data_IF_397253444554
#
_entry.id   IF_397253444554
#
_cell.length_a   1.000
_cell.length_b   1.000
_cell.length_c   1.000
_cell.angle_alpha   90.00
_cell.angle_beta   90.00
_cell.angle_gamma   90.00
#
_symmetry.space_group_name_H-M   'P 1'
#
loop_
_entity.id
_entity.type
_entity.pdbx_description
1 polymer ?
#
# COMPACT_ATOMS: atom_id res chain seq x y z
N UNK A 1 7.33 16.91 24.00
CA UNK A 1 7.74 15.74 23.12
C UNK A 1 7.26 15.25 22.39
N UNK A 2 6.61 15.35 20.82
CA UNK A 2 5.74 14.20 20.06
C UNK A 2 5.90 12.83 19.96
N UNK A 3 5.15 11.67 20.51
CA UNK A 3 5.31 10.41 20.97
C UNK A 3 5.15 10.10 19.38
N UNK A 4 5.65 8.91 18.43
CA UNK A 4 5.27 8.36 17.62
C UNK A 4 5.30 7.24 17.65
N UNK A 5 4.34 6.22 16.95
CA UNK A 5 4.45 4.81 16.82
C UNK A 5 4.31 4.54 15.16
N UNK A 6 5.32 3.89 14.95
CA UNK A 6 5.44 3.10 13.49
C UNK A 6 4.55 1.81 13.35
N UNK A 7 4.08 2.11 12.10
CA UNK A 7 3.09 0.79 11.93
C UNK A 7 2.81 0.57 10.08
N UNK A 8 3.45 -0.64 10.08
CA UNK A 8 3.31 -1.50 8.58
C UNK A 8 1.88 -1.95 8.57
N UNK A 9 1.48 -1.59 7.30
CA UNK A 9 -0.05 -2.54 6.84
C UNK A 9 0.51 -2.74 5.22
N UNK A 10 -1.30 -3.14 5.00
CA UNK A 10 -1.26 -3.74 3.45
C UNK A 10 -3.36 -3.02 3.23
N UNK A 11 -3.21 -2.53 1.80
CA UNK A 11 -4.37 -2.32 1.53
C UNK A 11 -4.98 -3.36 0.96
N UNK A 12 -5.05 -4.32 0.17
CA UNK A 12 -4.82 -5.47 -0.26
C UNK A 12 -6.40 -5.36 -0.99
N UNK A 13 -6.65 -5.01 -2.17
CA UNK A 13 -8.25 -5.16 -2.48
C UNK A 13 -9.58 -6.05 -2.27
N UNK A 14 -8.76 -7.15 -2.89
CA UNK A 14 -9.36 -8.36 -3.21
C UNK A 14 -9.56 -8.77 -1.29
N UNK A 15 -9.47 -7.94 -0.53
CA UNK A 15 -9.56 -8.33 1.17
C UNK A 15 -11.08 -8.34 1.67
N UNK A 16 -11.55 -6.90 1.10
CA UNK A 16 -13.16 -6.39 0.55
C UNK A 16 -13.79 -7.24 0.48
N UNK A 17 -13.34 -8.66 -0.53
CA UNK A 17 -14.29 -9.46 -1.19
C UNK A 17 -14.49 -10.76 -0.34
N UNK A 18 -15.56 -11.39 -1.20
CA UNK A 18 -15.06 -13.04 -0.67
C UNK A 18 -14.11 -14.02 -1.13
N UNK A 19 -13.90 -14.97 -0.44
CA UNK A 19 -12.66 -16.14 -0.47
C UNK A 19 -12.41 -16.49 -2.06
N UNK A 20 -13.74 -16.89 -2.37
CA UNK A 20 -13.99 -17.43 -4.09
C UNK A 20 -13.31 -16.39 -4.86
N UNK A 21 -13.12 -15.40 -4.85
CA UNK A 21 -13.14 -14.38 -5.62
C UNK A 21 -11.29 -14.02 -5.54
N UNK A 22 -10.67 -14.05 -4.29
CA UNK A 22 -9.17 -13.39 -4.03
C UNK A 22 -8.11 -13.84 -5.13
N UNK A 23 -8.99 -15.26 -6.05
CA UNK A 23 -7.65 -15.21 -6.88
C UNK A 23 -8.15 -14.96 -8.38
N UNK A 24 -9.08 -14.03 -8.49
CA UNK A 24 -9.84 -13.64 -9.83
C UNK A 24 -8.77 -12.64 -10.57
N UNK A 25 -7.37 -12.27 -10.36
CA UNK A 25 -6.79 -11.36 -10.65
C UNK A 25 -5.66 -12.48 -11.38
N UNK A 26 -5.12 -13.62 -11.00
CA UNK A 26 -4.82 -14.59 -11.41
C UNK A 26 -5.51 -15.32 -12.66
N UNK A 27 -6.65 -15.60 -12.25
CA UNK A 27 -7.59 -16.04 -13.02
C UNK A 27 -7.87 -15.33 -14.11
N UNK A 28 -7.77 -14.19 -14.00
CA UNK A 28 -7.68 -12.91 -15.10
C UNK A 28 -6.79 -12.98 -16.30
N UNK A 29 -5.23 -13.47 -15.64
CA UNK A 29 -4.03 -13.38 -16.77
C UNK A 29 -4.17 -14.87 -17.03
N UNK A 30 -4.43 -16.03 -16.90
CA UNK A 30 -4.86 -17.10 -17.47
C UNK A 30 -5.75 -17.05 -18.62
N UNK A 31 -6.52 -16.26 -19.10
CA UNK A 31 -7.18 -16.06 -19.99
C UNK A 31 -6.65 -15.48 -20.91
N UNK A 32 -5.59 -14.79 -20.38
CA UNK A 32 -4.85 -13.73 -21.75
C UNK A 32 -4.03 -15.03 -22.66
N UNK A 33 -4.50 -14.89 -24.03
CA UNK A 33 -3.74 -14.73 -24.93
C UNK A 33 -2.13 -14.62 -25.31
N UNK A 34 -1.45 -13.67 -24.38
CA UNK A 34 -0.07 -13.15 -24.91
C UNK A 34 0.51 -13.80 -23.62
N UNK A 35 -0.21 -14.23 -22.71
CA UNK A 35 1.01 -15.16 -21.51
C UNK A 35 1.19 -16.73 -22.55
N UNK A 36 2.11 -16.93 -22.60
CA UNK A 36 2.46 -18.64 -23.30
C UNK A 36 1.75 -19.37 -22.33
N UNK A 37 0.92 -20.48 -23.03
CA UNK A 37 0.41 -21.66 -22.47
C UNK A 37 1.12 -22.60 -21.74
N UNK A 38 2.80 -22.96 -21.94
CA UNK A 38 3.23 -23.71 -21.09
C UNK A 38 3.08 -22.96 -19.52
N UNK A 39 3.28 -21.64 -19.43
CA UNK A 39 3.45 -21.06 -17.84
C UNK A 39 1.57 -21.08 -17.22
N UNK A 40 0.68 -21.41 -18.36
CA UNK A 40 -0.30 -21.40 -17.60
C UNK A 40 -0.66 -22.60 -16.96
N UNK A 41 0.17 -23.65 -17.39
CA UNK A 41 -0.05 -24.98 -17.26
C UNK A 41 0.45 -24.94 -15.22
N UNK A 42 -0.69 -25.81 -14.39
CA UNK A 42 -0.22 -25.72 -12.95
C UNK A 42 0.62 -26.56 -13.02
N UNK A 43 0.89 -27.43 -13.38
CA UNK A 43 2.30 -28.47 -13.40
C UNK A 43 3.20 -27.80 -13.65
N UNK A 44 3.40 -26.42 -14.38
CA UNK A 44 4.73 -25.63 -14.78
C UNK A 44 5.35 -24.74 -13.23
N UNK A 45 4.19 -24.68 -12.48
CA UNK A 45 3.94 -23.46 -11.79
C UNK A 45 5.23 -23.68 -10.37
N UNK A 46 5.65 -23.00 -9.36
CA UNK A 46 6.14 -23.28 -8.22
C UNK A 46 5.65 -24.16 -7.20
N UNK A 47 6.05 -24.67 -7.17
CA UNK A 47 5.61 -25.68 -5.96
C UNK A 47 4.52 -25.20 -4.81
N UNK A 48 5.02 -23.93 -4.53
CA UNK A 48 4.58 -22.91 -3.10
C UNK A 48 2.99 -22.58 -3.80
N UNK A 49 3.44 -22.68 -5.19
CA UNK A 49 2.17 -21.56 -5.86
C UNK A 49 1.52 -22.94 -6.35
N UNK A 50 1.43 -24.12 -6.59
CA UNK A 50 0.97 -25.16 -6.72
C UNK A 50 0.07 -25.67 -5.64
N UNK A 51 1.07 -25.66 -4.54
CA UNK A 51 -0.08 -25.95 -3.09
C UNK A 51 -0.68 -25.23 -2.69
N UNK A 52 -0.60 -23.78 -2.75
CA UNK A 52 -1.91 -22.51 -2.61
C UNK A 52 -2.62 -22.66 -3.54
N UNK A 53 -2.47 -22.90 -5.06
CA UNK A 53 -3.83 -23.39 -5.91
C UNK A 53 -4.97 -24.35 -5.10
N UNK A 54 -4.04 -25.40 -4.91
CA UNK A 54 -4.66 -26.72 -4.73
C UNK A 54 -5.59 -27.17 -5.75
N UNK A 55 -6.22 -27.56 -5.17
CA UNK A 55 -7.34 -28.78 -5.77
C UNK A 55 -8.93 -27.58 -5.80
N UNK A 56 -8.91 -26.68 -5.14
CA UNK A 56 -10.13 -25.72 -4.99
C UNK A 56 -9.76 -24.59 -5.21
N UNK A 57 -8.76 -24.38 -6.57
CA UNK A 57 -8.39 -23.15 -7.37
C UNK A 57 -8.25 -21.76 -5.98
N UNK A 58 -7.72 -22.28 -5.05
CA UNK A 58 -6.82 -21.23 -3.95
C UNK A 58 -8.15 -21.19 -2.73
N UNK A 59 -9.13 -21.58 -3.01
CA UNK A 59 -10.76 -20.88 -2.13
C UNK A 59 -10.02 -21.43 -0.92
N UNK A 60 -9.37 -22.72 -0.09
CA UNK A 60 -9.01 -22.64 0.98
C UNK A 60 -7.75 -22.15 1.24
N UNK A 61 -6.70 -21.87 0.21
CA UNK A 61 -5.84 -21.00 0.64
C UNK A 61 -6.51 -19.22 1.14
N UNK A 62 -7.27 -19.02 0.20
CA UNK A 62 -7.92 -17.56 0.17
C UNK A 62 -8.74 -17.41 1.90
N UNK A 63 -9.22 -18.59 2.33
CA UNK A 63 -10.05 -18.77 3.64
C UNK A 63 -8.53 -18.30 5.08
N UNK A 64 -7.63 -19.16 4.39
CA UNK A 64 -6.32 -18.96 5.36
C UNK A 64 -6.03 -17.55 5.76
N UNK A 65 -5.49 -17.17 4.34
CA UNK A 65 -5.09 -15.69 3.85
C UNK A 65 -5.69 -14.88 4.74
N UNK A 66 -6.92 -14.80 4.34
CA UNK A 66 -7.93 -13.94 5.00
C UNK A 66 -7.68 -13.65 6.59
N UNK A 67 -7.70 -14.86 7.24
CA UNK A 67 -7.68 -15.23 8.34
C UNK A 67 -6.34 -14.63 9.10
N UNK A 68 -5.05 -14.81 8.48
CA UNK A 68 -3.69 -14.05 8.59
C UNK A 68 -4.55 -12.57 8.45
N UNK A 69 -4.32 -11.43 7.43
CA UNK A 69 -4.84 -10.93 7.17
C UNK A 69 -5.71 -9.90 8.53
N UNK A 70 -6.38 -10.64 8.53
CA UNK A 70 -7.71 -10.13 10.08
C UNK A 70 -6.91 -9.94 11.15
N UNK A 71 -6.29 -11.10 11.47
CA UNK A 71 -5.64 -11.05 13.06
C UNK A 71 -4.50 -10.14 12.68
N UNK A 72 -3.48 -10.19 12.33
CA UNK A 72 -2.96 -8.98 11.67
C UNK A 72 -3.37 -7.59 12.08
N UNK A 73 -4.27 -7.36 11.02
CA UNK A 73 -5.03 -6.17 11.39
C UNK A 73 -5.82 -5.41 12.74
N UNK A 74 -6.33 -6.75 13.22
CA UNK A 74 -6.85 -6.81 14.53
C UNK A 74 -5.76 -6.45 15.23
N UNK A 75 -4.27 -6.70 15.65
CA UNK A 75 -3.45 -6.96 16.33
C UNK A 75 -3.08 -4.78 16.28
N UNK A 76 -3.00 -4.60 14.41
CA UNK A 76 -2.39 -3.10 14.52
C UNK A 76 -3.34 -2.24 14.85
N UNK A 77 -4.80 -2.18 14.93
CA UNK A 77 -5.83 -1.59 15.77
C UNK A 77 -5.66 -1.38 16.88
N UNK A 78 -5.37 -2.72 17.61
CA UNK A 78 -4.85 -2.93 19.39
C UNK A 78 -3.99 -1.94 19.61
N UNK A 79 -2.45 -1.81 18.87
CA UNK A 79 -1.89 -0.83 19.13
C UNK A 79 -2.15 0.29 19.17
N UNK A 80 -3.09 0.54 17.70
CA UNK A 80 -3.45 2.51 17.76
C UNK A 80 -4.37 2.56 18.93
N UNK A 81 -5.26 1.39 19.25
CA UNK A 81 -6.04 1.80 20.04
C UNK A 81 -5.56 2.22 21.77
N UNK A 82 -4.17 1.65 22.30
CA UNK A 82 -3.49 1.25 23.21
C UNK A 82 -2.31 2.48 22.96
N UNK A 83 -2.37 2.66 22.19
CA UNK A 83 -1.21 4.41 21.58
C UNK A 83 -1.65 5.62 21.73
N UNK A 84 -3.54 5.62 21.34
CA UNK A 84 -4.13 6.48 21.47
C UNK A 84 -3.67 8.15 20.65
N UNK A 85 -3.42 7.87 19.77
CA UNK A 85 -3.10 8.85 18.82
C UNK A 85 -3.95 10.63 18.85
N UNK A 86 -3.30 11.04 18.82
CA UNK A 86 -3.84 12.72 18.55
C UNK A 86 -4.54 12.85 16.83
N UNK A 87 -3.66 11.79 15.79
CA UNK A 87 -3.63 11.86 14.53
C UNK A 87 -3.18 10.61 14.05
N UNK A 88 -3.41 10.25 12.59
CA UNK A 88 -2.61 9.15 11.94
C UNK A 88 -1.91 9.47 10.66
N UNK A 89 -0.89 9.80 10.39
CA UNK A 89 -0.14 10.04 8.91
C UNK A 89 -0.64 8.62 8.32
N UNK A 90 -1.34 8.42 6.94
CA UNK A 90 -0.62 7.38 6.46
C UNK A 90 -0.08 7.66 4.89
N UNK A 91 1.27 7.09 5.14
CA UNK A 91 1.60 6.86 3.57
C UNK A 91 1.00 5.63 2.22
N UNK A 92 0.53 6.13 1.70
CA UNK A 92 -0.18 5.31 0.36
C UNK A 92 0.36 6.11 -0.80
N UNK A 93 0.21 5.05 -1.71
CA UNK A 93 0.15 5.64 -3.12
C UNK A 93 -1.50 5.97 -4.03
N UNK A 94 -1.08 6.18 -5.10
CA UNK A 94 -2.07 6.78 -5.80
C UNK A 94 -2.43 6.30 -7.35
N UNK A 95 -3.55 5.31 -7.79
CA UNK A 95 -3.47 4.63 -8.65
C UNK A 95 -4.38 5.54 -9.57
N UNK A 96 -4.04 6.71 -10.11
CA UNK A 96 -4.79 7.74 -10.59
C UNK A 96 -6.05 7.67 -10.03
N UNK A 97 -6.28 7.91 -9.17
CA UNK A 97 -7.73 8.16 -8.68
C UNK A 97 -7.49 9.39 -7.89
N UNK A 98 -6.81 9.98 -6.98
CA UNK A 98 -6.84 11.62 -6.05
C UNK A 98 -6.36 12.58 -7.51
N UNK A 99 -5.09 12.02 -8.13
CA UNK A 99 -4.30 12.79 -9.28
C UNK A 99 -4.13 12.00 -10.62
N UNK A 100 -4.77 13.20 -11.78
CA UNK A 100 -4.70 12.48 -13.10
C UNK A 100 -3.50 13.07 -13.35
N UNK A 101 -3.86 13.47 -15.11
CA UNK A 101 -3.25 14.16 -15.94
C UNK A 101 -2.84 15.53 -16.19
N UNK A 102 -3.65 16.43 -15.12
CA UNK A 102 -3.87 17.77 -14.65
C UNK A 102 -2.52 18.29 -13.81
N UNK A 103 -2.56 17.26 -12.52
CA UNK A 103 -1.23 17.12 -11.54
C UNK A 103 -1.10 15.70 -11.13
N UNK A 104 0.28 14.93 -11.39
CA UNK A 104 1.01 14.19 -10.18
C UNK A 104 2.40 14.33 -9.77
N UNK A 105 1.82 14.89 -8.33
CA UNK A 105 2.82 15.28 -7.44
C UNK A 105 3.62 13.86 -6.78
N UNK A 106 5.03 14.08 -6.85
CA UNK A 106 6.01 12.74 -6.72
C UNK A 106 5.62 12.76 -5.01
N UNK A 107 4.87 14.10 -4.02
CA UNK A 107 4.48 14.13 -2.54
C UNK A 107 3.33 14.99 -2.33
N UNK A 108 2.61 14.36 -1.98
CA UNK A 108 1.48 15.30 -1.54
C UNK A 108 0.75 14.97 -0.19
N UNK A 109 0.60 16.12 0.39
CA UNK A 109 -0.10 16.12 1.69
C UNK A 109 -1.40 16.07 1.89
N UNK A 110 -2.40 15.51 2.29
CA UNK A 110 -3.80 16.25 2.11
C UNK A 110 -4.16 16.65 3.06
N UNK A 111 -4.34 17.83 3.38
CA UNK A 111 -4.98 18.62 4.28
C UNK A 111 -6.35 18.98 4.22
N UNK A 112 -6.99 17.85 4.53
CA UNK A 112 -8.55 17.62 4.52
C UNK A 112 -8.93 17.99 5.74
N UNK A 113 -10.03 18.58 6.08
CA UNK A 113 -10.85 18.70 7.43
C UNK A 113 -12.00 17.30 7.30
N UNK A 114 -12.82 16.95 6.80
CA UNK A 114 -13.55 15.90 6.75
C UNK A 114 -13.28 15.34 5.47
N UNK A 115 -13.57 13.98 5.23
CA UNK A 115 -13.25 13.00 3.82
C UNK A 115 -14.42 12.04 4.12
N UNK A 116 -15.44 12.47 2.89
CA UNK A 116 -16.31 11.43 2.12
C UNK A 116 -16.05 10.51 1.13
N UNK A 117 -15.42 9.63 1.46
CA UNK A 117 -15.50 8.44 0.53
C UNK A 117 -15.78 7.52 0.46
N UNK A 118 -16.49 7.05 -0.89
CA UNK A 118 -17.26 6.18 -1.28
C UNK A 118 -16.63 4.83 -0.91
N UNK A 119 -17.77 3.82 -1.19
CA UNK A 119 -16.64 2.29 -0.81
C UNK A 119 -15.99 1.86 -2.25
N UNK A 120 -14.68 0.78 -1.96
CA UNK A 120 -14.08 0.45 -2.84
C UNK A 120 -14.72 -0.81 -3.88
N UNK A 121 -15.73 -0.95 -2.75
CA UNK A 121 -16.66 -2.21 -3.92
C UNK A 121 -17.68 -1.16 -4.69
N UNK A 122 -18.01 -0.13 -4.65
CA UNK A 122 -18.63 0.42 -5.56
C UNK A 122 -18.05 0.87 -6.73
N UNK A 123 -16.61 0.76 -7.03
CA UNK A 123 -15.77 1.23 -8.44
C UNK A 123 -16.12 0.58 -9.29
N UNK A 124 -16.22 0.32 -10.60
CA UNK A 124 -16.64 -0.83 -11.98
C UNK A 124 -15.24 -1.79 -11.66
N UNK A 125 -13.89 -1.56 -11.65
CA UNK A 125 -12.66 -2.37 -11.49
C UNK A 125 -13.31 -3.53 -10.35
N UNK A 126 -13.73 -2.81 -9.35
CA UNK A 126 -14.11 -3.90 -7.52
C UNK A 126 -15.16 -5.10 -8.00
N UNK A 127 -16.24 -4.46 -9.37
CA UNK A 127 -17.54 -5.56 -9.70
C UNK A 127 -16.58 -6.91 -10.54
N UNK A 128 -15.31 -7.17 -10.69
CA UNK A 128 -14.82 -8.37 -10.99
C UNK A 128 -14.46 -9.32 -9.88
N UNK A 129 -14.58 -8.54 -9.00
CA UNK A 129 -13.99 -9.47 -6.99
C UNK A 129 -15.69 -9.72 -6.85
N UNK A 130 -16.75 -9.22 -7.16
CA UNK A 130 -18.25 -8.88 -6.39
C UNK A 130 -18.56 -9.01 -5.14
N UNK A 131 -19.60 -9.29 -4.62
CA UNK A 131 -20.12 -8.34 -3.23
C UNK A 131 -18.75 -8.34 -2.37
N UNK A 132 -19.32 -7.19 -1.50
CA UNK A 132 -18.10 -7.28 -0.13
C UNK A 132 -18.53 -8.34 1.01
N UNK A 133 -17.46 -8.77 2.05
CA UNK A 133 -17.47 -9.46 3.29
C UNK A 133 -18.41 -9.03 4.10
N UNK A 134 -18.95 -7.54 4.26
CA UNK A 134 -20.04 -7.09 5.61
C UNK A 134 -21.12 -7.13 5.03
N UNK A 135 -21.39 -7.37 3.45
CA UNK A 135 -22.84 -6.91 2.92
C UNK A 135 -23.41 -5.31 3.20
N UNK A 136 -22.36 -4.52 2.97
CA UNK A 136 -22.44 -3.18 2.82
C UNK A 136 -22.73 -2.47 1.51
N UNK A 137 -23.85 -1.79 1.81
CA UNK A 137 -24.09 -1.15 -0.03
C UNK A 137 -23.17 -0.13 -0.79
N UNK A 138 -23.56 -0.35 -2.11
CA UNK A 138 -22.32 0.23 -2.81
C UNK A 138 -23.05 2.05 -2.44
N UNK A 139 -23.79 2.29 -2.14
CA UNK A 139 -24.47 3.79 -1.95
C UNK A 139 -23.63 4.02 -0.37
N UNK A 140 -23.04 3.47 0.33
CA UNK A 140 -22.81 3.97 1.53
C UNK A 140 -21.61 4.61 1.30
N UNK A 141 -21.59 5.86 2.77
CA UNK A 141 -20.63 6.63 2.73
C UNK A 141 -19.81 6.60 3.92
N UNK A 142 -18.27 6.36 3.77
CA UNK A 142 -17.45 6.52 5.51
C UNK A 142 -16.96 7.91 5.33
N UNK A 143 -17.96 8.43 6.44
CA UNK A 143 -17.26 9.87 6.78
C UNK A 143 -15.79 9.96 7.85
N UNK A 144 -15.13 10.18 7.23
CA UNK A 144 -13.38 10.41 8.07
C UNK A 144 -13.05 11.49 8.67
N UNK A 145 -12.74 11.81 9.25
CA UNK A 145 -11.88 12.83 10.25
C UNK A 145 -10.53 13.41 9.63
N UNK A 146 -10.40 14.52 9.41
CA UNK A 146 -9.20 14.86 9.01
C UNK A 146 -8.46 15.75 9.63
N UNK A 147 -7.08 15.69 10.09
CA UNK A 147 -6.39 16.80 10.93
C UNK A 147 -5.69 17.40 10.13
N UNK A 148 -6.40 18.81 10.20
CA UNK A 148 -5.90 19.82 8.90
C UNK A 148 -4.64 20.52 9.50
N UNK A 149 -4.84 20.42 11.13
CA UNK A 149 -3.31 21.33 11.45
C UNK A 149 -2.12 20.24 11.53
N UNK A 150 -2.31 19.55 11.72
CA UNK A 150 -1.20 18.41 11.80
C UNK A 150 -0.46 18.35 10.24
N UNK A 151 -1.19 18.78 9.30
CA UNK A 151 -1.46 18.45 7.88
C UNK A 151 -0.71 19.60 7.78
N UNK A 152 -0.89 20.94 7.77
CA UNK A 152 -0.42 21.93 7.73
C UNK A 152 1.12 22.12 8.10
N UNK A 153 1.12 21.75 9.57
CA UNK A 153 2.27 21.76 10.27
C UNK A 153 3.82 20.78 9.61
N UNK A 154 2.97 19.49 9.04
CA UNK A 154 3.90 18.80 8.58
C UNK A 154 4.52 19.68 6.65
N UNK A 155 3.66 19.87 6.26
CA UNK A 155 3.97 20.64 5.00
C UNK A 155 4.59 21.56 5.12
N UNK A 156 4.52 22.60 6.17
CA UNK A 156 5.65 24.12 6.51
C UNK A 156 6.97 22.78 6.73
N UNK A 157 7.05 22.60 8.04
CA UNK A 157 8.26 21.87 8.22
C UNK A 157 9.01 20.86 7.29
N UNK A 158 8.36 20.59 6.40
CA UNK A 158 8.59 19.56 5.43
C UNK A 158 9.45 20.55 3.80
N UNK A 159 8.39 21.32 4.20
CA UNK A 159 9.16 22.63 2.95
C UNK A 159 10.09 23.28 3.51
N UNK A 160 10.59 24.17 4.88
CA UNK A 160 11.28 24.12 5.27
C UNK A 160 12.78 23.74 5.20
N UNK A 161 12.58 22.10 5.18
CA UNK A 161 13.63 21.26 5.52
C UNK A 161 14.01 20.77 3.90
N UNK A 162 13.73 21.61 2.88
CA UNK A 162 14.07 21.52 1.43
C UNK A 162 13.18 20.57 0.62
N UNK A 163 12.40 20.21 1.15
CA UNK A 163 11.67 18.89 0.28
C UNK A 163 9.88 19.81 -0.52
N UNK A 164 10.25 19.52 -1.73
CA UNK A 164 9.44 20.35 -2.47
C UNK A 164 8.21 19.59 -2.58
N UNK A 165 7.32 19.23 -1.67
CA UNK A 165 5.97 18.46 -2.03
C UNK A 165 4.82 19.15 -1.75
N UNK A 166 4.04 18.83 -2.83
CA UNK A 166 2.37 19.29 -2.46
C UNK A 166 1.47 19.24 -1.51
N UNK A 167 0.43 20.13 -1.62
CA UNK A 167 -0.32 19.73 -0.55
C UNK A 167 -1.60 20.26 -0.49
N UNK A 168 -2.94 19.59 -0.03
CA UNK A 168 -3.91 20.25 -0.83
C UNK A 168 -5.32 19.89 0.04
N UNK A 169 -5.88 20.77 0.10
CA UNK A 169 -7.05 20.98 1.18
C UNK A 169 -7.89 20.64 0.66
N UNK A 170 -8.90 19.99 -0.31
CA UNK A 170 -9.44 19.51 -0.87
C UNK A 170 -9.32 17.81 -1.71
N UNK A 171 -10.40 17.26 -1.90
CA UNK A 171 -9.75 16.46 -3.40
C UNK A 171 -10.52 17.02 -4.64
N UNK A 172 -9.66 16.88 -5.68
CA UNK A 172 -9.99 17.12 -6.80
C UNK A 172 -11.07 16.29 -7.64
N UNK A 173 -10.34 14.67 -7.64
CA UNK A 173 -10.75 13.85 -8.63
C UNK A 173 -11.58 12.71 -7.70
N UNK A 174 -11.28 12.23 -6.49
CA UNK A 174 -12.02 11.57 -6.11
C UNK A 174 -11.48 11.78 -4.36
N UNK A 175 -11.95 11.05 -3.41
CA UNK A 175 -12.65 11.72 -2.32
C UNK A 175 -11.49 11.61 -1.81
N UNK A 176 -10.62 10.50 -1.64
CA UNK A 176 -9.72 9.66 -0.72
C UNK A 176 -9.43 8.27 -1.71
N UNK A 177 -8.33 7.68 -2.04
CA UNK A 177 -7.50 6.87 -3.00
C UNK A 177 -8.00 5.40 -1.98
N UNK A 178 -7.83 4.48 -2.74
CA UNK A 178 -7.78 3.45 -2.14
C UNK A 178 -6.87 2.67 -1.18
N UNK A 179 -5.58 2.88 -1.40
CA UNK A 179 -4.07 2.98 -0.94
C UNK A 179 -4.64 3.55 0.89
N UNK A 180 -5.64 4.80 1.15
CA UNK A 180 -5.83 5.14 2.28
C UNK A 180 -6.99 4.31 2.79
N UNK A 181 -8.02 4.30 1.93
CA UNK A 181 -9.58 4.26 2.32
C UNK A 181 -9.38 2.47 3.06
N UNK A 182 -9.04 1.70 2.29
CA UNK A 182 -8.41 0.42 2.74
C UNK A 182 -8.04 -0.01 3.99
N UNK A 183 -6.66 0.61 4.18
CA UNK A 183 -6.28 0.34 5.02
C UNK A 183 -7.01 0.97 6.56
N UNK A 184 -8.02 2.44 6.29
CA UNK A 184 -8.94 1.90 7.24
C UNK A 184 -9.85 1.77 7.36
N UNK A 185 -10.37 0.84 6.54
CA UNK A 185 -11.45 -0.19 6.63
C UNK A 185 -11.28 -1.42 7.21
N UNK A 186 -9.91 -1.95 6.87
CA UNK A 186 -9.46 -3.24 7.59
C UNK A 186 -8.81 -2.65 8.72
N UNK A 187 -8.31 -1.39 9.72
CA UNK A 187 -8.43 -1.27 11.00
C UNK A 187 -9.66 -1.18 12.02
N UNK A 188 -10.54 -0.98 10.80
CA UNK A 188 -11.72 -1.21 11.49
C UNK A 188 -12.48 -2.35 11.07
N UNK A 189 -12.00 -3.52 10.67
CA UNK A 189 -12.61 -3.96 9.83
C UNK A 189 -13.91 -5.25 10.49
N UNK A 190 -14.00 -4.80 12.38
CA UNK A 190 -15.01 -5.45 12.93
C UNK A 190 -16.13 -4.41 13.10
N UNK A 191 -15.95 -3.48 12.33
CA UNK A 191 -16.60 -2.38 12.14
C UNK A 191 -17.46 -1.58 13.94
N UNK A 192 -16.44 -1.86 14.40
CA UNK A 192 -16.35 -0.47 15.81
C UNK A 192 -16.31 1.11 16.01
N UNK A 193 -16.02 0.98 14.63
CA UNK A 193 -15.75 2.92 14.46
C UNK A 193 -14.00 2.79 14.19
N UNK A 194 -13.90 4.15 13.54
CA UNK A 194 -12.84 4.36 13.51
C UNK A 194 -12.30 5.73 13.92
N UNK A 195 -12.37 6.11 14.87
CA UNK A 195 -12.45 7.85 15.87
C UNK A 195 -11.21 8.61 15.54
N UNK A 196 -10.24 8.12 14.86
CA UNK A 196 -8.81 8.70 14.61
C UNK A 196 -8.86 9.98 13.33
N UNK A 197 -8.40 10.69 13.90
CA UNK A 197 -7.88 12.22 12.48
C UNK A 197 -6.77 11.60 11.71
N UNK A 198 -7.19 11.68 10.34
CA UNK A 198 -6.34 11.41 9.46
C UNK A 198 -5.96 12.58 8.52
N UNK A 199 -4.26 11.85 8.52
CA UNK A 199 -3.12 12.95 7.08
C UNK A 199 -2.78 11.96 6.35
N UNK A 200 -3.67 12.11 4.98
CA UNK A 200 -3.18 10.86 4.03
C UNK A 200 -2.18 11.54 3.47
N UNK A 201 -1.08 11.11 2.94
CA UNK A 201 0.29 11.10 2.44
C UNK A 201 0.50 10.39 1.30
N UNK A 202 0.25 11.17 0.32
CA UNK A 202 0.64 10.35 -1.21
C UNK A 202 1.57 10.30 -1.13
N UNK A 203 2.43 9.27 -2.00
CA UNK A 203 3.91 8.99 -2.99
C UNK A 203 3.46 8.91 -4.41
N UNK A 204 3.58 9.45 -4.96
CA UNK A 204 3.67 8.78 -6.36
C UNK A 204 4.85 7.69 -6.71
N UNK A 205 4.25 6.45 -6.40
CA UNK A 205 4.86 4.85 -6.14
C UNK A 205 5.03 4.47 -7.76
N UNK A 206 4.09 4.80 -8.46
CA UNK A 206 4.07 4.48 -9.90
C UNK A 206 4.67 4.30 -11.17
N UNK A 207 4.94 5.75 -10.87
CA UNK A 207 5.88 6.38 -11.34
C UNK A 207 5.39 6.59 -13.00
N UNK A 208 6.68 5.78 -13.54
CA UNK A 208 6.92 5.11 -15.32
C UNK A 208 5.53 4.92 -15.26
N UNK A 209 4.42 4.31 -14.90
CA UNK A 209 2.68 3.63 -15.48
C UNK A 209 1.87 4.58 -14.50
N UNK A 210 2.21 5.81 -14.13
CA UNK A 210 0.55 6.47 -12.60
C UNK A 210 -0.42 6.91 -13.85
N UNK A 211 0.27 7.07 -15.62
CA UNK A 211 -0.90 7.67 -16.30
C UNK A 211 -1.15 6.63 -17.62
N UNK A 212 -0.05 6.49 -17.94
CA UNK A 212 0.17 5.78 -19.23
C UNK A 212 -1.23 4.22 -19.14
N UNK A 213 -1.22 3.67 -17.52
CA UNK A 213 -1.39 2.44 -17.25
C UNK A 213 -2.28 2.97 -16.51
N UNK A 214 -2.93 3.99 -16.03
CA UNK A 214 -3.47 4.28 -14.78
C UNK A 214 -3.40 3.42 -13.58
N UNK A 215 -2.01 3.50 -13.20
CA UNK A 215 -1.52 2.42 -12.10
C UNK A 215 -2.36 0.77 -12.04
N UNK A 216 -2.82 0.62 -13.34
CA UNK A 216 -3.54 -0.52 -13.60
C UNK A 216 -3.12 -1.64 -14.35
N UNK A 217 -3.86 -2.64 -14.32
CA UNK A 217 -3.36 -3.82 -15.39
C UNK A 217 -2.67 -3.28 -16.51
N UNK A 218 -1.20 -3.90 -16.81
CA UNK A 218 -0.52 -3.87 -18.15
C UNK A 218 -1.88 -4.57 -19.35
N UNK A 219 -1.34 -3.45 -20.43
CA UNK A 219 -2.05 -3.88 -21.90
C UNK A 219 -0.95 -4.60 -22.12
N UNK A 220 -1.08 -6.51 -22.16
CA UNK A 220 -0.06 -7.62 -22.76
C UNK A 220 -0.12 -7.36 -24.32
N UNK A 221 -1.36 -6.86 -24.85
CA UNK A 221 -1.35 -6.53 -26.70
C UNK A 221 -0.12 -5.75 -26.96
N UNK A 222 -0.18 -4.63 -26.24
CA UNK A 222 -0.04 -3.28 -26.57
C UNK A 222 1.34 -2.41 -25.45
N UNK A 223 2.12 -3.60 -24.95
CA UNK A 223 3.00 -3.20 -23.71
C UNK A 223 3.53 -1.59 -24.69
N UNK A 224 3.78 -0.50 -23.31
CA UNK A 224 4.09 1.02 -23.70
C UNK A 224 5.63 0.51 -23.90
N UNK A 225 5.71 1.07 -25.39
CA UNK A 225 7.82 1.26 -25.45
C UNK A 225 7.73 2.65 -24.47
N UNK A 226 9.25 2.42 -24.54
CA UNK A 226 9.92 3.62 -23.32
C UNK A 226 9.75 4.91 -23.59
N UNK A 227 9.88 5.74 -24.74
CA UNK A 227 9.38 6.56 -24.81
C UNK A 227 7.93 7.12 -24.39
N UNK A 228 6.88 6.54 -24.64
CA UNK A 228 5.80 7.10 -23.97
C UNK A 228 5.59 6.12 -22.19
N UNK A 229 6.71 6.25 -21.49
CA UNK A 229 6.26 6.11 -20.40
C UNK A 229 6.56 7.06 -19.59
N UNK A 230 5.96 7.57 -18.53
CA UNK A 230 5.87 8.42 -17.69
C UNK A 230 7.20 9.04 -16.92
N UNK A 231 7.02 9.63 -16.25
CA UNK A 231 8.14 10.09 -15.17
C UNK A 231 8.28 9.37 -14.67
N UNK A 232 9.81 9.03 -13.55
CA UNK A 232 9.97 7.78 -12.65
C UNK A 232 9.24 8.38 -11.10
N UNK A 233 9.08 7.12 -10.40
CA UNK A 233 8.85 7.54 -9.24
C UNK A 233 10.19 8.22 -8.22
N UNK A 234 9.24 8.81 -7.17
CA UNK A 234 10.83 9.00 -6.24
C UNK A 234 11.56 8.20 -5.96
N UNK A 235 12.82 8.01 -5.54
CA UNK A 235 13.79 7.19 -5.07
C UNK A 235 13.53 6.65 -4.36
N UNK A 236 14.00 5.43 -3.59
CA UNK A 236 13.92 5.01 -2.80
C UNK A 236 14.44 5.73 -1.56
N UNK A 237 15.69 6.26 -1.26
CA UNK A 237 16.61 6.88 -0.63
C UNK A 237 15.58 8.47 -0.50
N UNK A 238 15.02 9.13 -1.71
CA UNK A 238 14.33 10.52 -1.66
C UNK A 238 13.21 9.92 -0.38
N UNK A 239 12.44 9.11 -0.61
CA UNK A 239 11.31 8.31 -0.01
C UNK A 239 11.61 8.24 1.69
N UNK A 240 12.97 7.50 1.98
CA UNK A 240 13.69 7.17 3.13
C UNK A 240 13.95 8.73 3.72
N UNK A 241 14.31 9.32 3.24
CA UNK A 241 14.94 11.13 3.42
C UNK A 241 13.48 11.82 4.07
N UNK A 242 12.45 11.27 3.08
CA UNK A 242 11.21 12.12 3.57
C UNK A 242 10.86 11.90 4.59
N UNK A 243 10.67 10.37 5.04
CA UNK A 243 10.68 10.17 6.33
C UNK A 243 11.05 10.39 7.65
N UNK A 244 12.18 10.46 7.17
CA UNK A 244 13.41 10.60 8.49
C UNK A 244 12.97 12.64 8.67
N UNK A 245 12.55 13.24 7.95
CA UNK A 245 12.46 14.54 8.30
C UNK A 245 10.86 14.63 8.66
N UNK A 246 10.28 13.77 8.37
CA UNK A 246 8.86 13.70 8.82
C UNK A 246 8.86 13.28 10.36
N UNK A 247 9.47 12.53 10.78
CA UNK A 247 9.95 12.31 12.10
C UNK A 247 10.32 13.14 13.10
N UNK A 248 11.46 13.72 12.70
CA UNK A 248 12.18 15.22 12.91
C UNK A 248 11.27 16.24 13.23
N UNK A 249 10.39 16.25 12.39
CA UNK A 249 9.36 17.21 12.86
C UNK A 249 8.16 17.07 13.33
N UNK A 250 7.77 15.60 13.50
CA UNK A 250 6.53 15.34 15.10
C UNK A 250 7.55 14.59 16.31
N UNK A 251 8.90 14.75 16.17
CA UNK A 251 9.50 14.65 17.49
C UNK A 251 9.49 16.10 18.25
N UNK A 252 9.70 17.08 17.38
CA UNK A 252 9.54 18.34 17.85
C UNK A 252 7.73 19.18 18.11
N UNK A 253 6.97 18.39 17.88
CA UNK A 253 5.49 18.65 18.20
C UNK A 253 4.67 18.16 19.14
N UNK A 254 3.59 18.62 19.67
CA UNK A 254 3.26 18.44 21.23
C UNK A 254 2.41 16.73 20.73
N UNK A 255 1.90 16.08 19.92
CA UNK A 255 1.29 15.36 18.97
C UNK A 255 1.76 13.87 19.60
N UNK A 256 0.68 12.94 19.74
CA UNK A 256 0.55 11.57 19.67
C UNK A 256 0.69 11.02 18.23
N UNK A 257 1.61 10.48 17.51
CA UNK A 257 1.28 10.41 15.89
C UNK A 257 1.52 8.76 15.67
N UNK A 258 0.51 8.12 15.01
CA UNK A 258 1.01 6.97 14.24
C UNK A 258 1.45 7.43 13.14
N UNK A 259 2.50 6.65 12.55
CA UNK A 259 2.68 6.96 11.14
C UNK A 259 2.51 5.33 10.46
N UNK A 260 1.49 5.32 9.47
CA UNK A 260 1.20 3.75 8.71
C UNK A 260 1.54 4.04 7.23
N UNK A 261 2.36 2.50 7.15
CA UNK A 261 3.02 2.50 5.43
C UNK A 261 1.68 1.46 5.25
N UNK A 262 1.22 2.09 4.25
CA UNK A 262 0.27 0.91 3.41
C UNK A 262 0.27 0.64 2.37
N UNK A 263 0.39 -0.20 2.21
CA UNK A 263 1.05 -0.73 0.53
C UNK A 263 0.97 -2.52 0.69
N UNK A 264 0.64 -3.28 -0.44
CA UNK A 264 1.29 -4.31 -1.16
C UNK A 264 2.56 -4.15 -1.36
N UNK A 265 3.23 -5.44 -1.15
CA UNK A 265 5.21 -5.94 -1.61
C UNK A 265 5.12 -5.60 -3.04
N UNK A 266 5.59 -7.23 -3.48
CA UNK A 266 5.49 -7.07 -4.92
C UNK A 266 4.67 -7.70 -5.52
N UNK A 267 3.86 -6.84 -6.22
CA UNK A 267 2.63 -7.80 -7.00
C UNK A 267 2.89 -7.86 -8.37
N UNK A 268 2.53 -9.42 -8.68
CA UNK A 268 2.24 -10.12 -10.04
C UNK A 268 2.09 -9.58 -11.25
N UNK A 269 1.26 -8.64 -11.33
CA UNK A 269 0.30 -7.43 -12.46
C UNK A 269 1.50 -6.38 -12.53
N UNK A 270 2.45 -6.37 -11.65
CA UNK A 270 3.89 -5.37 -12.43
C UNK A 270 4.67 -5.34 -12.29
N UNK A 271 5.11 -7.16 -12.34
CA UNK A 271 6.26 -7.78 -13.03
C UNK A 271 6.22 -8.47 -13.98
N UNK A 272 7.10 -8.72 -15.25
CA UNK A 272 7.13 -9.73 -16.08
C UNK A 272 7.72 -10.48 -15.51
N UNK A 273 8.72 -10.90 -14.83
CA UNK A 273 9.43 -11.95 -14.59
C UNK A 273 8.44 -12.96 -14.29
N UNK A 274 7.72 -13.29 -14.48
CA UNK A 274 6.46 -14.52 -13.67
C UNK A 274 5.52 -14.49 -15.06
N UNK A 275 5.66 -13.71 -15.75
CA UNK A 275 4.28 -13.62 -16.73
C UNK A 275 3.31 -13.22 -16.36
N UNK A 276 3.16 -12.09 -14.89
CA UNK A 276 1.90 -11.31 -14.24
C UNK A 276 1.20 -12.46 -13.51
N UNK A 277 2.08 -13.66 -13.01
CA UNK A 277 0.88 -14.80 -12.42
C UNK A 277 1.39 -14.40 -10.76
N UNK A 278 2.79 -14.37 -10.62
CA UNK A 278 2.92 -14.60 -9.62
C UNK A 278 3.99 -13.39 -9.05
N UNK A 279 3.96 -13.22 -7.26
CA UNK A 279 4.55 -11.79 -6.93
C UNK A 279 6.53 -12.61 -7.34
N UNK A 280 7.18 -11.39 -7.22
CA UNK A 280 8.47 -11.81 -6.75
C UNK A 280 8.79 -12.12 -5.21
N UNK A 281 8.68 -12.91 -5.08
CA UNK A 281 8.74 -13.84 -3.63
C UNK A 281 10.20 -13.48 -3.29
N UNK A 282 10.94 -13.88 -3.89
CA UNK A 282 12.20 -13.86 -3.59
C UNK A 282 12.74 -12.16 -2.85
N UNK A 283 12.35 -10.87 -3.89
CA UNK A 283 12.91 -9.92 -4.04
C UNK A 283 12.49 -9.42 -2.51
N UNK A 284 10.91 -9.75 -2.34
CA UNK A 284 10.34 -9.84 -0.91
C UNK A 284 10.74 -10.41 0.45
N UNK A 285 11.50 -11.53 0.61
CA UNK A 285 12.29 -12.58 1.15
C UNK A 285 13.35 -11.35 1.81
N UNK A 286 14.02 -10.95 1.14
CA UNK A 286 15.37 -10.22 0.73
C UNK A 286 15.27 -9.04 1.58
N UNK A 287 13.98 -8.20 1.27
CA UNK A 287 13.68 -7.11 1.62
C UNK A 287 12.88 -6.76 3.23
N UNK A 288 12.57 -7.71 3.70
CA UNK A 288 11.91 -8.23 4.90
C UNK A 288 12.98 -8.79 5.73
N UNK A 289 14.04 -9.50 5.34
CA UNK A 289 15.21 -9.85 6.03
C UNK A 289 15.68 -8.88 6.66
N UNK A 290 15.85 -7.62 5.84
CA UNK A 290 16.74 -6.87 5.36
C UNK A 290 15.84 -5.39 6.35
N UNK A 291 15.04 -5.56 6.56
CA UNK A 291 13.89 -4.65 7.91
C UNK A 291 13.76 -5.53 9.22
N UNK A 292 13.92 -7.06 9.45
CA UNK A 292 13.91 -7.29 10.46
C UNK A 292 15.42 -7.59 11.44
N UNK A 293 16.44 -7.37 9.88
CA UNK A 293 17.57 -7.28 10.60
C UNK A 293 18.04 -5.64 11.02
N UNK A 294 17.09 -4.96 10.86
CA UNK A 294 17.40 -3.06 10.94
C UNK A 294 18.37 -2.69 9.96
N UNK A 295 18.63 -3.24 8.55
CA UNK A 295 19.51 -3.01 7.88
C UNK A 295 18.87 -1.94 7.22
N UNK A 296 18.66 -0.86 7.54
CA UNK A 296 18.20 0.37 7.04
C UNK A 296 18.81 1.01 5.95
N UNK A 297 20.07 1.23 6.20
CA UNK A 297 21.03 1.74 4.61
C UNK A 297 20.85 0.24 2.84
N UNK A 298 20.24 -0.56 3.12
CA UNK A 298 19.63 -1.59 2.37
C UNK A 298 18.33 -0.65 1.80
N UNK A 299 17.35 -0.32 2.52
CA UNK A 299 16.17 -0.24 2.26
C UNK A 299 16.56 1.81 1.67
N UNK A 300 17.38 2.26 2.56
CA UNK A 300 17.77 3.47 1.64
C UNK A 300 18.24 3.82 0.03
N UNK A 301 19.20 2.28 -0.19
CA UNK A 301 19.76 2.27 -0.89
C UNK A 301 19.25 1.58 -2.12
N UNK A 302 18.32 0.74 -1.69
CA UNK A 302 17.62 0.20 -3.05
C UNK A 302 17.36 0.85 -4.34
N UNK A 303 17.96 -0.09 -4.91
CA UNK A 303 17.88 0.72 -6.85
C UNK A 303 16.20 0.73 -7.20
N UNK A 304 15.94 1.75 -7.38
CA UNK A 304 14.76 2.12 -7.97
C UNK A 304 14.20 0.77 -9.34
N UNK A 305 15.25 0.99 -10.10
CA UNK A 305 15.23 -0.38 -11.43
C UNK A 305 14.78 -1.86 -11.03
N UNK A 306 15.43 -2.02 -9.75
CA UNK A 306 14.77 -3.40 -9.02
C UNK A 306 13.37 -3.48 -8.28
N UNK A 307 13.38 -2.03 -7.93
CA UNK A 307 11.61 -2.22 -7.33
C UNK A 307 10.82 -2.38 -8.52
N UNK A 308 11.01 -1.24 -9.77
CA UNK A 308 10.22 -1.28 -10.82
C UNK A 308 10.21 -3.08 -11.36
N UNK A 309 11.87 -3.42 -11.24
CA UNK A 309 11.47 -5.27 -12.36
C UNK A 309 10.62 -6.10 -11.04
N UNK A 310 10.76 -6.19 -10.16
CA UNK A 310 9.83 -6.75 -8.83
C UNK A 310 8.38 -6.13 -8.93
N UNK A 311 8.20 -5.70 -9.26
CA UNK A 311 6.86 -5.20 -8.83
C UNK A 311 6.54 -4.53 -8.04
N UNK A 312 7.21 -3.96 -7.48
CA UNK A 312 7.22 -3.54 -5.44
C UNK A 312 7.33 -2.05 -5.69
N UNK A 313 6.78 -1.62 -6.69
CA UNK A 313 6.58 -0.07 -6.66
C UNK A 313 5.42 0.49 -5.13
N UNK A 314 4.74 -0.12 -4.81
CA UNK A 314 4.27 0.04 -2.93
C UNK A 314 4.77 0.56 -2.18
N UNK A 315 6.11 0.02 -2.38
CA UNK A 315 7.03 -0.48 -1.50
C UNK A 315 8.06 1.06 -0.95
N UNK A 316 8.10 1.73 -1.66
CA UNK A 316 8.22 3.66 -1.85
C UNK A 316 7.62 3.78 -0.35
N UNK A 317 6.02 3.65 -0.23
CA UNK A 317 5.39 4.13 1.47
C UNK A 317 6.22 3.33 2.55
N UNK A 318 6.56 2.40 2.58
CA UNK A 318 7.75 1.52 3.32
C UNK A 318 9.21 2.16 3.62
N UNK A 319 9.69 2.68 2.71
CA UNK A 319 11.04 3.36 2.56
C UNK A 319 10.82 4.53 3.60
N UNK A 320 9.35 5.34 3.45
CA UNK A 320 9.06 6.28 4.03
C UNK A 320 9.17 6.32 5.81
N UNK A 321 8.31 5.00 6.12
CA UNK A 321 8.17 4.33 7.74
C UNK A 321 9.79 3.98 7.88
N UNK A 322 10.66 3.19 7.29
CA UNK A 322 11.59 2.90 7.48
C UNK A 322 12.85 3.85 7.55
N UNK A 323 12.53 4.82 6.85
CA UNK A 323 13.14 6.43 7.04
C UNK A 323 13.11 6.81 8.49
N UNK A 324 11.41 6.93 9.18
CA UNK A 324 11.24 7.65 9.88
C UNK A 324 11.65 6.92 11.29
N UNK A 325 11.62 5.63 10.76
CA UNK A 325 11.73 4.47 11.99
C UNK A 325 13.26 4.55 12.11
N UNK A 326 14.21 4.73 11.56
CA UNK A 326 15.55 5.19 11.09
C UNK A 326 16.14 5.84 11.96
N UNK A 327 15.58 7.11 11.77
CA UNK A 327 15.65 8.81 12.13
C UNK A 327 15.68 8.31 13.94
N UNK A 328 14.49 7.72 14.36
CA UNK A 328 14.06 7.46 15.61
C UNK A 328 14.91 6.27 16.58
N UNK A 329 15.67 5.58 15.55
CA UNK A 329 16.27 4.45 16.30
C UNK A 329 15.84 3.20 16.63
N UNK A 330 14.91 2.74 15.92
CA UNK A 330 14.11 1.82 16.47
C UNK A 330 13.56 1.08 15.33
N UNK A 331 14.04 -0.11 15.46
CA UNK A 331 13.76 -1.75 15.10
C UNK A 331 12.04 -2.29 14.91
N UNK A 332 11.33 -3.26 14.14
CA UNK A 332 10.25 -3.89 14.25
C UNK A 332 10.37 -4.52 16.02
N UNK A 333 9.39 -4.08 16.47
CA UNK A 333 9.40 -4.77 17.67
C UNK A 333 8.56 -6.48 17.48
N UNK A 334 7.74 -6.19 16.35
CA UNK A 334 6.86 -7.20 15.64
C UNK A 334 6.77 -7.51 14.01
N UNK A 335 6.73 -8.47 13.44
CA UNK A 335 6.86 -8.18 12.29
C UNK A 335 6.09 -9.77 11.64
N UNK A 336 5.52 -9.59 10.18
CA UNK A 336 5.50 -10.96 9.21
C UNK A 336 5.09 -10.60 8.12
N UNK A 337 6.37 -11.49 7.40
CA UNK A 337 5.61 -11.42 5.67
C UNK A 337 4.64 -12.83 5.79
N UNK A 338 3.51 -12.27 5.19
CA UNK A 338 2.35 -13.21 4.70
C UNK A 338 2.68 -12.79 3.14
N UNK A 339 3.13 -14.00 3.04
CA UNK A 339 3.25 -15.09 1.52
C UNK A 339 2.20 -14.89 0.46
N UNK A 340 2.45 -14.84 -0.67
CA UNK A 340 1.05 -15.33 -1.32
C UNK A 340 1.78 -15.57 -3.04
N UNK A 341 1.47 -16.54 -3.68
CA UNK A 341 1.89 -16.73 -5.09
C UNK A 341 0.52 -16.84 -5.78
N UNK A 342 -0.65 -17.07 -5.29
CA UNK A 342 -1.99 -16.62 -6.28
C UNK A 342 -2.48 -15.44 -6.07
N UNK A 343 -2.80 -14.67 -4.82
CA UNK A 343 -3.34 -13.26 -4.31
C UNK A 343 -2.53 -12.10 -4.91
N UNK A 344 -2.41 -12.11 -5.99
CA UNK A 344 -1.53 -10.92 -6.52
C UNK A 344 -0.17 -10.77 -5.78
N UNK A 345 0.06 -10.15 -4.39
CA UNK A 345 0.93 -9.46 -3.88
C UNK A 345 1.33 -10.60 -2.59
N UNK A 346 2.59 -10.14 -2.09
CA UNK A 346 2.82 -10.34 -0.47
C UNK A 346 2.39 -9.11 -0.16
N UNK A 347 1.82 -9.54 1.73
CA UNK A 347 1.75 -8.45 2.25
C UNK A 347 2.88 -8.05 3.96
N UNK A 348 3.16 -7.39 4.07
CA UNK A 348 4.11 -7.52 5.43
C UNK A 348 3.12 -6.56 6.25
N UNK A 349 3.01 -6.92 7.56
CA UNK A 349 3.16 -6.43 9.04
C UNK A 349 4.54 -5.72 9.69
N UNK A 350 4.36 -4.48 10.21
CA UNK A 350 6.04 -4.53 11.18
C UNK A 350 4.60 -3.39 12.31
N UNK A 351 5.26 -3.23 13.54
CA UNK A 351 5.10 -2.50 14.45
C UNK A 351 6.56 -2.23 15.02
N UNK A 352 6.27 -0.59 15.63
CA UNK A 352 7.85 -0.34 15.71
C UNK A 352 7.04 0.65 16.81
N UNK A 353 7.01 0.07 18.26
CA UNK A 353 6.96 0.45 19.65
C UNK A 353 7.56 1.77 19.73
N UNK A 354 6.85 2.83 20.51
CA UNK A 354 8.09 3.97 20.79
C UNK A 354 9.03 3.26 22.34
#
# INVERSE_FOLDING_TARGET
>A
MGEILGIGVTHYPPLVHHDENMAALLKYFLRSPYIPEQYKRVESWPEAMRWEWGEDEGRSAAKRHRADLVTWFRKARQEIDKFAPDFIVIWGDDQYENFQEDIIPAFCIMAYEAIAAKPPWAEEFAKMFGPNVWGEPPEKTFSLIGHRAGAKFLATSLLEAGFDIAYAYKPLHHPLGHAFLNAVLYLDYDRRGFPYPLVPFQINSYGRRVVIQRAGLPNLEHPPREEELDPPSPSPRRCFELGAAVARALKSSPWRVVLIASSGWSHAFLTEKHWWLYPDVAADRALYAALQAGDYEKWRNYPLASIEDSGQQEVLNWCCLVGAMAELGRRPSESTLIESWIFNSNKCFAFFRP
#
